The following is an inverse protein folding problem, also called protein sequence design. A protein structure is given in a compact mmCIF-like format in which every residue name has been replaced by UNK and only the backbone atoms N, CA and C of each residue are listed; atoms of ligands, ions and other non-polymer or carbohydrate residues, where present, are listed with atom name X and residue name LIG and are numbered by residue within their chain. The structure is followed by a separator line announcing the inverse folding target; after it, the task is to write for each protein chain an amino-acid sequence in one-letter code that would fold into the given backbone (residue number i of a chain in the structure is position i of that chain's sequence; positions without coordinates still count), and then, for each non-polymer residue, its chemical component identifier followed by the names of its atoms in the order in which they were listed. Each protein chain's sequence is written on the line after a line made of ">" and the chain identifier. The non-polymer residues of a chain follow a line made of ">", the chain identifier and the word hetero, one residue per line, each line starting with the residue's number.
data_IF_542070772408
#
_entry.id   IF_542070772408
#
_cell.length_a   1.000
_cell.length_b   1.000
_cell.length_c   1.000
_cell.angle_alpha   90.00
_cell.angle_beta   90.00
_cell.angle_gamma   90.00
#
_symmetry.space_group_name_H-M   'P 1'
#
loop_
_entity.id
_entity.type
_entity.pdbx_description
1 polymer ?
#
# COMPACT_ATOMS: atom_id res chain seq x y z
N UNK A 1 -3.48 9.59 -44.40
CA UNK A 1 -2.70 10.58 -42.99
C UNK A 1 -1.95 11.73 -44.08
N UNK A 2 -2.47 13.07 -43.41
CA UNK A 2 -2.02 13.99 -44.30
C UNK A 2 -0.47 14.64 -43.82
N UNK A 3 0.37 14.01 -44.97
CA UNK A 3 1.95 14.47 -45.17
C UNK A 3 2.09 15.63 -44.29
N UNK A 4 1.63 16.50 -44.39
CA UNK A 4 1.54 18.01 -43.96
C UNK A 4 1.48 18.89 -42.90
N UNK A 5 1.06 18.01 -41.55
CA UNK A 5 0.80 17.97 -40.72
C UNK A 5 2.52 18.31 -39.64
N UNK A 6 2.34 19.58 -39.19
CA UNK A 6 4.32 19.74 -39.07
C UNK A 6 3.78 19.01 -37.40
N UNK A 7 5.08 18.21 -37.25
CA UNK A 7 5.24 17.95 -36.12
C UNK A 7 4.79 17.95 -34.70
N UNK A 8 3.42 18.03 -33.98
CA UNK A 8 3.58 18.48 -32.71
C UNK A 8 4.56 18.22 -31.91
N UNK A 9 4.46 19.59 -31.56
CA UNK A 9 6.01 19.90 -30.44
C UNK A 9 5.53 19.83 -29.53
N UNK A 10 5.19 18.90 -28.71
CA UNK A 10 4.42 18.25 -27.20
C UNK A 10 5.25 19.80 -26.45
N UNK A 11 4.86 20.77 -25.91
CA UNK A 11 5.03 21.39 -25.17
C UNK A 11 5.26 21.02 -23.79
N UNK A 12 6.74 21.47 -23.14
CA UNK A 12 6.79 20.58 -22.43
C UNK A 12 5.73 21.06 -20.99
N UNK A 13 4.64 20.45 -20.44
CA UNK A 13 4.09 20.77 -19.76
C UNK A 13 4.68 20.55 -18.15
N UNK A 14 5.23 21.73 -17.73
CA UNK A 14 5.71 22.49 -16.81
C UNK A 14 4.30 21.99 -15.70
N UNK A 15 4.86 20.67 -15.02
CA UNK A 15 3.77 21.14 -13.45
C UNK A 15 4.25 21.47 -12.23
N UNK A 16 3.22 23.17 -11.99
CA UNK A 16 3.96 23.57 -10.61
C UNK A 16 3.21 22.45 -9.83
N UNK A 17 4.08 22.51 -8.70
CA UNK A 17 4.09 22.23 -7.37
C UNK A 17 2.79 22.87 -6.90
N UNK A 18 1.78 22.19 -6.04
CA UNK A 18 1.02 23.46 -4.89
C UNK A 18 1.62 24.23 -4.42
N UNK A 19 1.05 25.69 -3.89
CA UNK A 19 1.95 26.19 -3.27
C UNK A 19 2.20 26.24 -1.65
N UNK A 20 1.35 24.84 -0.98
CA UNK A 20 1.92 24.68 0.54
C UNK A 20 3.24 23.05 0.13
N UNK A 21 3.41 22.60 -1.10
CA UNK A 21 4.48 21.89 -1.29
C UNK A 21 5.41 22.80 -1.48
N UNK A 22 5.43 23.77 -2.65
CA UNK A 22 6.66 24.74 -2.77
C UNK A 22 7.36 25.79 -1.34
N UNK A 23 6.60 25.74 -0.25
CA UNK A 23 7.03 26.36 1.10
C UNK A 23 7.39 25.44 1.89
N UNK A 24 7.46 23.86 1.90
CA UNK A 24 8.21 22.64 2.27
C UNK A 24 9.54 22.97 1.91
N UNK A 25 10.54 23.59 2.01
CA UNK A 25 11.72 23.54 1.49
C UNK A 25 12.61 22.37 2.02
N UNK A 26 11.82 21.61 3.59
CA UNK A 26 12.86 20.59 4.52
C UNK A 26 12.93 19.53 3.92
N UNK A 27 14.10 19.15 3.86
CA UNK A 27 14.00 17.50 3.32
C UNK A 27 13.57 16.26 4.65
N UNK A 28 12.79 15.60 4.23
CA UNK A 28 11.94 14.79 5.26
C UNK A 28 11.93 13.40 4.15
N UNK A 29 11.92 12.46 5.21
CA UNK A 29 11.09 10.91 5.06
C UNK A 29 9.59 11.38 3.88
N UNK A 30 9.41 10.86 3.01
CA UNK A 30 8.18 10.99 2.26
C UNK A 30 7.62 9.83 1.31
N UNK A 31 6.55 9.52 1.11
CA UNK A 31 5.82 8.14 0.83
C UNK A 31 4.92 8.67 -0.25
N UNK A 32 5.27 7.65 -1.14
CA UNK A 32 3.80 7.80 -2.34
C UNK A 32 3.16 6.40 -2.42
N UNK A 33 1.77 6.45 -2.44
CA UNK A 33 0.90 5.50 -2.80
C UNK A 33 -0.11 5.45 -3.81
N UNK A 34 -0.69 5.01 -4.58
CA UNK A 34 -1.18 4.71 -5.54
C UNK A 34 -2.34 3.30 -5.30
N UNK A 35 -3.36 3.41 -5.88
CA UNK A 35 -4.04 2.52 -6.52
C UNK A 35 -4.27 2.12 -7.38
N UNK A 36 -4.89 1.75 -8.89
CA UNK A 36 -4.80 1.58 -9.84
C UNK A 36 -6.47 0.77 -10.24
N UNK A 37 -7.50 0.88 -11.36
CA UNK A 37 -8.23 -0.18 -11.65
C UNK A 37 -7.56 -1.37 -12.50
N UNK A 38 -7.88 -2.43 -12.20
CA UNK A 38 -7.67 -3.39 -12.71
C UNK A 38 -8.31 -3.60 -14.22
N UNK A 39 -9.77 -3.58 -14.13
CA UNK A 39 -10.29 -3.46 -15.87
C UNK A 39 -10.12 -2.11 -16.09
N UNK A 40 -9.48 -1.55 -15.83
CA UNK A 40 -9.97 -0.32 -17.68
C UNK A 40 -7.99 -0.54 -18.02
N UNK A 41 -7.35 -1.52 -17.25
CA UNK A 41 -5.76 -2.06 -17.36
C UNK A 41 -5.64 -2.93 -18.53
N UNK A 42 -6.48 -3.88 -18.16
CA UNK A 42 -6.46 -5.23 -18.40
C UNK A 42 -6.86 -5.70 -19.72
N UNK A 43 -9.01 -5.21 -19.65
CA UNK A 43 -9.52 -5.41 -20.45
C UNK A 43 -8.92 -4.91 -22.27
N UNK A 44 -9.26 -5.55 -23.24
CA UNK A 44 -9.12 -5.23 -24.77
C UNK A 44 -9.75 -3.92 -24.85
N UNK A 45 -9.07 -3.27 -26.00
CA UNK A 45 -9.05 -2.01 -26.62
C UNK A 45 -10.39 -2.00 -27.20
N UNK A 46 -11.66 -1.01 -27.44
CA UNK A 46 -11.42 -0.01 -26.78
C UNK A 46 -11.53 0.34 -25.14
N UNK A 47 -12.55 -0.60 -24.49
CA UNK A 47 -12.90 -0.84 -23.13
C UNK A 47 -11.81 -0.59 -22.01
N UNK A 48 -10.23 -1.12 -22.51
CA UNK A 48 -9.27 -1.51 -21.60
C UNK A 48 -7.47 -0.83 -22.82
N UNK A 49 -6.69 -1.03 -22.24
CA UNK A 49 -5.21 -1.02 -22.13
C UNK A 49 -5.02 -2.24 -22.88
N UNK A 50 -5.36 -3.95 -22.79
CA UNK A 50 -4.44 -4.99 -22.74
C UNK A 50 -3.42 -4.98 -22.59
N UNK A 51 -3.25 -4.26 -21.33
CA UNK A 51 -1.54 -3.78 -20.63
C UNK A 51 -2.14 -5.58 -19.19
N UNK A 52 -1.54 -6.08 -19.45
CA UNK A 52 -1.27 -7.01 -18.14
C UNK A 52 -0.52 -6.28 -17.05
N UNK A 53 -1.36 -6.28 -15.78
CA UNK A 53 -1.41 -5.64 -15.16
C UNK A 53 0.02 -5.74 -14.09
N UNK A 54 1.05 -6.93 -13.92
CA UNK A 54 1.98 -6.82 -13.68
C UNK A 54 3.35 -6.31 -13.80
N UNK A 55 3.09 -5.91 -15.78
CA UNK A 55 3.85 -5.16 -16.33
C UNK A 55 3.79 -3.91 -16.29
N UNK A 56 2.75 -3.12 -15.66
CA UNK A 56 2.36 -2.03 -15.51
C UNK A 56 3.48 -1.77 -14.06
N UNK A 57 3.06 -2.38 -12.83
CA UNK A 57 3.14 -2.34 -11.74
C UNK A 57 4.90 -2.66 -11.84
N UNK A 58 5.36 -3.40 -12.69
CA UNK A 58 6.91 -3.82 -12.62
C UNK A 58 8.07 -2.69 -13.63
N UNK A 59 6.98 -1.76 -14.27
CA UNK A 59 7.56 0.16 -14.53
C UNK A 59 7.48 0.65 -13.43
N UNK A 60 6.16 0.87 -12.43
CA UNK A 60 6.32 1.85 -11.84
C UNK A 60 7.00 1.74 -11.35
N UNK A 61 7.70 0.10 -10.49
CA UNK A 61 8.69 -0.15 -9.68
C UNK A 61 9.91 0.08 -10.15
N UNK A 62 10.45 0.04 -11.28
CA UNK A 62 11.47 0.25 -12.33
C UNK A 62 11.80 1.61 -12.12
N UNK A 63 10.74 2.30 -12.45
CA UNK A 63 10.81 3.94 -12.24
C UNK A 63 11.12 4.27 -10.47
N UNK A 64 10.22 4.10 -9.36
CA UNK A 64 10.45 4.52 -8.29
C UNK A 64 11.93 4.02 -8.24
N UNK A 65 12.54 2.58 -8.25
CA UNK A 65 14.02 2.47 -8.13
C UNK A 65 14.55 3.34 -8.39
N UNK A 66 14.49 3.78 -9.75
CA UNK A 66 15.27 4.53 -10.26
C UNK A 66 15.54 6.03 -9.49
N UNK A 67 14.68 6.17 -9.12
CA UNK A 67 14.21 7.96 -8.45
C UNK A 67 14.45 7.60 -7.13
N UNK A 68 15.49 6.58 -6.04
CA UNK A 68 16.11 6.09 -5.30
C UNK A 68 14.93 6.09 -4.03
N UNK A 69 13.30 5.67 -4.89
CA UNK A 69 12.72 4.76 -3.76
C UNK A 69 12.97 3.61 -3.00
N UNK A 70 12.72 3.52 -1.62
CA UNK A 70 12.90 1.93 -1.32
C UNK A 70 11.28 1.56 -1.64
N UNK A 71 10.85 -0.10 -1.45
CA UNK A 71 9.28 -0.52 -1.62
C UNK A 71 9.22 -0.90 -0.08
N UNK A 72 8.30 0.21 0.19
CA UNK A 72 7.66 -0.46 1.59
C UNK A 72 6.63 -2.00 1.36
N UNK A 73 5.44 -1.40 1.02
CA UNK A 73 4.12 -2.48 1.54
C UNK A 73 3.48 -1.78 0.33
N UNK A 74 2.85 -3.39 -0.61
CA UNK A 74 2.04 -3.04 -1.63
C UNK A 74 2.15 -1.83 -2.56
N UNK A 75 1.65 -1.06 -3.32
CA UNK A 75 1.63 0.16 -3.73
C UNK A 75 2.27 1.37 -3.05
N UNK A 76 3.19 1.22 -2.19
CA UNK A 76 3.49 2.25 -1.15
C UNK A 76 5.21 2.21 -1.01
N UNK A 77 5.61 3.11 -1.64
CA UNK A 77 7.22 3.90 -1.80
C UNK A 77 7.61 5.11 -1.28
N UNK A 78 8.84 4.83 -0.26
CA UNK A 78 9.20 5.48 0.65
C UNK A 78 10.32 6.02 0.09
N UNK A 79 11.26 7.60 0.46
CA UNK A 79 12.45 8.15 0.27
C UNK A 79 12.87 9.24 1.09
N UNK A 80 14.01 9.53 0.97
CA UNK A 80 14.29 10.70 1.61
C UNK A 80 14.47 12.04 0.49
N UNK A 81 13.62 13.15 0.83
CA UNK A 81 13.81 13.88 -0.67
C UNK A 81 13.47 15.61 0.36
N UNK A 82 13.10 16.51 -0.65
CA UNK A 82 12.71 17.34 -0.27
C UNK A 82 11.38 17.28 -0.91
N UNK A 83 9.75 17.23 -0.48
CA UNK A 83 9.16 17.41 -1.07
C UNK A 83 8.67 17.55 -2.39
N UNK A 84 9.13 18.87 -3.15
CA UNK A 84 9.22 19.49 -4.36
C UNK A 84 9.79 18.21 -5.65
N UNK A 85 10.40 17.67 -5.05
CA UNK A 85 11.31 16.17 -5.65
C UNK A 85 10.36 15.23 -5.98
N UNK A 86 9.75 14.80 -4.69
CA UNK A 86 8.62 13.60 -4.68
C UNK A 86 7.71 13.98 -5.35
N UNK A 87 6.92 15.33 -5.59
CA UNK A 87 5.63 15.73 -6.26
C UNK A 87 6.13 15.47 -7.84
N UNK A 88 7.64 16.13 -8.18
CA UNK A 88 7.74 16.12 -8.98
C UNK A 88 8.01 14.67 -10.43
N UNK A 89 8.38 13.51 -8.88
CA UNK A 89 8.33 12.05 -9.34
C UNK A 89 7.02 11.36 -9.44
N UNK A 90 6.27 12.08 -8.87
CA UNK A 90 4.49 11.66 -9.11
C UNK A 90 4.41 11.83 -9.99
N UNK A 91 4.14 13.18 -10.64
CA UNK A 91 3.38 13.79 -11.56
C UNK A 91 4.47 13.07 -12.82
N UNK A 92 5.53 12.72 -12.87
CA UNK A 92 6.40 11.99 -13.97
C UNK A 92 6.11 10.50 -14.13
N UNK A 93 5.62 9.72 -13.06
CA UNK A 93 4.81 8.81 -13.45
C UNK A 93 3.58 8.35 -14.57
N UNK A 94 3.15 9.77 -14.76
CA UNK A 94 1.84 9.47 -15.73
C UNK A 94 2.89 9.36 -17.49
N UNK A 95 4.16 9.34 -17.09
CA UNK A 95 4.96 8.69 -18.49
C UNK A 95 5.20 7.39 -18.32
N UNK A 96 5.00 6.19 -17.11
CA UNK A 96 5.08 5.04 -17.64
C UNK A 96 4.75 4.40 -18.79
N UNK A 97 5.28 3.58 -19.57
CA UNK A 97 4.71 2.52 -19.84
C UNK A 97 3.53 1.30 -19.82
N UNK A 98 3.06 1.10 -20.47
CA UNK A 98 2.55 2.24 -21.83
C UNK A 98 1.99 3.58 -21.41
N UNK A 99 2.25 4.34 -22.58
CA UNK A 99 1.74 5.76 -22.36
C UNK A 99 0.48 6.09 -21.93
N UNK A 100 0.08 6.57 -21.01
CA UNK A 100 -1.50 7.18 -20.96
C UNK A 100 -1.88 6.15 -20.18
N UNK A 101 -1.62 4.68 -20.07
CA UNK A 101 -2.05 4.21 -18.89
C UNK A 101 -2.41 4.29 -17.31
N UNK A 102 -1.48 5.52 -16.97
CA UNK A 102 -1.17 5.27 -15.58
C UNK A 102 -2.27 6.80 -15.65
N UNK A 103 -2.28 7.39 -15.90
CA UNK A 103 -3.00 8.56 -16.18
C UNK A 103 -4.86 8.20 -16.24
N UNK A 104 -5.17 7.07 -17.40
CA UNK A 104 -6.57 6.76 -17.30
C UNK A 104 -6.74 6.05 -16.72
N UNK A 105 -5.78 5.15 -15.72
CA UNK A 105 -6.04 3.96 -14.60
C UNK A 105 -5.70 4.05 -13.24
N UNK A 106 -5.23 5.15 -12.92
CA UNK A 106 -5.01 5.54 -11.72
C UNK A 106 -6.39 6.33 -11.07
N UNK A 107 -6.71 5.10 -9.63
CA UNK A 107 -7.84 5.92 -9.02
C UNK A 107 -7.25 6.71 -7.87
N UNK A 108 -6.47 6.34 -7.63
CA UNK A 108 -6.01 7.37 -6.23
C UNK A 108 -4.42 7.16 -6.10
N UNK A 109 -4.02 8.68 -6.11
CA UNK A 109 -1.99 8.64 -5.86
C UNK A 109 -2.69 9.64 -4.72
N UNK A 110 -1.15 9.58 -3.99
CA UNK A 110 -1.11 10.59 -2.72
C UNK A 110 0.72 10.34 -2.40
N UNK A 111 0.47 11.86 -2.17
CA UNK A 111 1.99 11.79 -1.81
C UNK A 111 1.78 12.18 0.19
N UNK A 112 3.04 11.84 1.19
CA UNK A 112 2.78 12.06 2.59
C UNK A 112 3.90 12.12 3.08
N UNK A 113 4.11 12.92 3.77
CA UNK A 113 5.29 12.51 4.89
C UNK A 113 5.16 11.74 5.88
N UNK A 114 6.09 10.74 5.96
CA UNK A 114 6.78 10.17 7.15
C UNK A 114 7.08 10.11 8.39
N UNK A 115 6.13 10.68 9.62
CA UNK A 115 7.46 10.54 10.85
C UNK A 115 8.14 10.11 10.89
N UNK A 116 9.14 10.40 11.89
CA UNK A 116 10.60 9.54 12.39
C UNK A 116 10.18 8.16 12.82
N UNK A 117 9.16 8.29 13.19
CA UNK A 117 8.77 7.02 14.03
C UNK A 117 7.78 6.14 13.58
N UNK A 118 8.13 5.07 12.68
CA UNK A 118 7.47 3.87 12.10
C UNK A 118 7.55 2.76 13.52
N UNK A 119 6.10 2.47 13.27
CA UNK A 119 5.80 1.13 14.20
C UNK A 119 5.67 0.03 13.35
N UNK A 120 6.32 -0.78 12.85
CA UNK A 120 5.93 -2.06 12.40
C UNK A 120 5.62 -3.27 13.42
N UNK A 121 4.35 -3.22 13.91
CA UNK A 121 3.80 -4.12 14.48
C UNK A 121 3.19 -5.61 13.64
N UNK A 122 3.66 -6.19 12.64
CA UNK A 122 3.37 -7.39 11.73
C UNK A 122 3.68 -8.33 12.68
N UNK A 123 4.40 -8.42 13.06
CA UNK A 123 5.09 -9.62 14.07
C UNK A 123 4.13 -9.66 15.65
N UNK A 124 4.06 -8.87 15.90
CA UNK A 124 3.73 -8.76 17.17
C UNK A 124 1.92 -9.26 17.12
N UNK A 125 1.38 -8.55 15.61
CA UNK A 125 0.11 -9.09 15.40
C UNK A 125 -0.21 -10.23 15.00
N UNK A 126 0.52 -10.86 14.15
CA UNK A 126 0.64 -12.30 13.69
C UNK A 126 0.47 -13.37 14.38
N UNK A 127 -0.17 -14.55 14.04
CA UNK A 127 -0.61 -15.45 15.10
C UNK A 127 0.74 -16.00 15.52
N UNK A 128 0.94 -16.44 16.32
CA UNK A 128 1.76 -16.47 17.65
C UNK A 128 2.55 -15.41 17.87
N UNK A 129 2.37 -14.24 17.58
CA UNK A 129 3.05 -13.02 18.18
C UNK A 129 2.39 -12.41 19.36
N UNK A 130 2.92 -11.28 19.59
CA UNK A 130 2.61 -11.07 21.79
C UNK A 130 1.11 -10.50 21.65
N UNK A 131 0.08 -10.28 20.75
CA UNK A 131 -1.15 -9.81 20.75
C UNK A 131 -1.88 -10.82 20.06
N UNK A 132 -1.57 -11.84 19.31
CA UNK A 132 -2.42 -12.96 18.87
C UNK A 132 -2.06 -14.43 19.20
N UNK A 133 -1.67 -14.49 20.82
CA UNK A 133 -0.88 -15.82 20.96
C UNK A 133 -0.88 -17.49 20.66
N UNK A 134 -2.19 -17.17 20.48
CA UNK A 134 -3.09 -18.31 19.73
C UNK A 134 -4.12 -18.62 19.04
N UNK A 135 -4.80 -19.56 18.54
CA UNK A 135 -6.11 -19.41 17.69
C UNK A 135 -7.22 -18.76 18.55
N UNK A 136 -7.83 -17.97 17.82
CA UNK A 136 -8.83 -17.34 18.15
C UNK A 136 -10.31 -17.99 16.77
N UNK A 137 -10.71 -19.04 17.14
CA UNK A 137 -12.29 -19.15 16.15
C UNK A 137 -11.43 -20.35 14.86
N UNK A 138 -12.19 -20.03 13.80
CA UNK A 138 -11.91 -20.91 12.77
C UNK A 138 -10.41 -20.11 12.22
N UNK A 139 -9.48 -21.41 12.05
CA UNK A 139 -8.31 -20.68 11.53
C UNK A 139 -7.90 -21.61 10.37
N UNK A 140 -7.74 -20.79 9.34
CA UNK A 140 -7.17 -21.87 8.11
C UNK A 140 -6.25 -22.52 8.43
N UNK A 141 -6.25 -24.23 7.93
CA UNK A 141 -5.17 -25.39 8.31
C UNK A 141 -4.06 -25.10 8.05
N UNK A 142 -3.68 -24.00 7.43
CA UNK A 142 -1.91 -24.30 7.37
C UNK A 142 -1.50 -23.27 7.47
N UNK A 143 -2.46 -22.31 8.96
CA UNK A 143 -1.81 -21.29 9.59
C UNK A 143 -1.88 -22.28 11.05
N UNK A 144 -2.77 -22.72 11.18
CA UNK A 144 -3.46 -23.22 12.55
C UNK A 144 -1.62 -24.97 12.87
N UNK A 145 -1.79 -25.42 11.52
CA UNK A 145 -0.29 -26.36 12.00
C UNK A 145 0.36 -25.56 12.25
N UNK A 146 0.97 -23.83 11.75
CA UNK A 146 2.46 -23.40 11.94
C UNK A 146 2.37 -22.86 13.11
N UNK A 147 0.78 -22.44 13.87
CA UNK A 147 0.77 -22.10 15.34
C UNK A 147 0.93 -22.95 16.44
N UNK A 148 1.11 -24.15 16.32
CA UNK A 148 1.29 -25.25 16.95
C UNK A 148 2.60 -24.93 17.35
N UNK A 149 3.28 -24.20 18.33
CA UNK A 149 4.73 -24.04 19.03
C UNK A 149 5.65 -23.23 18.38
N UNK A 150 6.16 -21.79 19.58
CA UNK A 150 7.02 -22.54 20.51
C UNK A 150 6.84 -21.43 21.85
N UNK A 151 6.58 -22.90 22.47
CA UNK A 151 6.99 -22.47 24.29
C UNK A 151 8.13 -21.91 24.10
N UNK A 152 8.38 -20.22 23.84
CA UNK A 152 9.78 -19.50 24.38
C UNK A 152 9.49 -18.40 25.25
N UNK A 153 9.50 -18.43 26.21
CA UNK A 153 9.91 -16.98 27.56
C UNK A 153 8.66 -16.03 27.24
N UNK A 154 7.60 -16.18 28.20
CA UNK A 154 6.60 -15.20 28.76
C UNK A 154 8.24 -14.11 29.49
N UNK A 155 8.23 -12.90 29.35
CA UNK A 155 8.44 -12.07 30.18
C UNK A 155 8.33 -12.51 31.59
N UNK A 156 9.60 -12.25 32.57
CA UNK A 156 9.53 -12.34 34.06
C UNK A 156 8.16 -11.32 34.14
N UNK A 157 6.97 -11.60 34.69
CA UNK A 157 6.03 -11.51 35.59
C UNK A 157 4.66 -11.54 34.63
N UNK A 158 4.37 -12.43 33.50
CA UNK A 158 3.02 -12.72 33.02
C UNK A 158 2.56 -13.96 33.76
N UNK A 159 1.31 -14.06 33.89
CA UNK A 159 0.70 -15.10 34.40
C UNK A 159 0.93 -16.36 33.53
N UNK A 160 1.49 -17.34 34.60
CA UNK A 160 2.10 -19.12 33.93
C UNK A 160 0.73 -19.38 33.53
N UNK A 161 -0.50 -19.22 33.70
CA UNK A 161 -2.03 -19.32 33.30
C UNK A 161 -2.97 -18.84 32.63
N UNK A 162 -2.85 -19.27 31.02
CA UNK A 162 -3.87 -18.44 30.42
C UNK A 162 -4.98 -18.55 30.67
N UNK A 163 -5.50 -18.85 31.93
CA UNK A 163 -6.81 -18.70 32.57
C UNK A 163 -7.09 -17.45 33.85
N UNK A 164 -5.87 -16.90 34.19
CA UNK A 164 -6.25 -16.27 35.14
C UNK A 164 -5.52 -14.53 34.49
N UNK A 165 -6.69 -14.42 33.52
CA UNK A 165 -6.89 -12.52 33.59
C UNK A 165 -7.04 -12.20 34.57
N UNK A 166 -6.43 -10.84 34.85
CA UNK A 166 -7.25 -10.23 35.95
C UNK A 166 -8.17 -9.79 36.32
N UNK A 167 -9.06 -9.98 37.16
CA UNK A 167 -10.45 -9.94 37.66
C UNK A 167 -10.24 -8.56 37.61
N UNK A 168 -10.66 -7.81 36.84
CA UNK A 168 -11.16 -6.33 36.76
C UNK A 168 -11.13 -6.09 36.14
N UNK A 169 -11.96 -5.54 34.81
CA UNK A 169 -13.36 -4.99 35.17
C UNK A 169 -14.27 -5.05 34.50
N UNK A 170 -15.31 -5.73 34.74
CA UNK A 170 -17.05 -6.37 33.99
C UNK A 170 -17.69 -5.04 33.31
N UNK A 171 -16.89 -4.69 32.23
CA UNK A 171 -17.79 -4.17 31.30
C UNK A 171 -19.26 -4.82 30.78
N UNK A 172 -20.42 -4.73 31.12
CA UNK A 172 -21.81 -4.94 30.65
C UNK A 172 -21.97 -3.59 30.05
N UNK A 173 -22.23 -4.55 28.56
CA UNK A 173 -23.17 -3.60 27.46
C UNK A 173 -23.11 -4.08 25.92
N UNK A 174 -24.39 -4.61 25.83
CA UNK A 174 -24.68 -4.24 24.95
C UNK A 174 -24.71 -4.17 23.46
N UNK A 175 -23.73 -4.26 22.24
CA UNK A 175 -23.98 -4.31 20.97
C UNK A 175 -24.05 -5.25 20.30
N UNK A 176 -25.38 -5.20 19.23
CA UNK A 176 -25.92 -6.42 18.68
C UNK A 176 -25.14 -6.25 17.40
N UNK A 177 -24.63 -7.66 17.28
CA UNK A 177 -24.41 -7.83 15.53
C UNK A 177 -25.35 -8.12 14.93
N UNK A 178 -25.67 -7.26 13.68
CA UNK A 178 -26.18 -7.41 12.44
C UNK A 178 -25.36 -7.70 11.32
N UNK A 179 -25.37 -9.07 11.19
CA UNK A 179 -24.30 -9.49 9.62
C UNK A 179 -25.07 -9.19 8.38
N UNK A 180 -24.07 -8.29 7.46
CA UNK A 180 -24.35 -9.01 6.62
C UNK A 180 -22.72 -8.76 5.54
N UNK A 181 -23.19 -10.47 5.01
CA UNK A 181 -22.11 -11.26 4.33
C UNK A 181 -21.74 -10.26 3.03
N UNK A 182 -20.32 -11.02 2.12
CA UNK A 182 -20.43 -10.95 0.72
C UNK A 182 -18.53 -11.14 0.45
N UNK A 183 -17.53 -11.45 1.26
CA UNK A 183 -16.43 -11.62 0.96
C UNK A 183 -16.21 -13.19 0.13
N UNK A 184 -16.88 -12.92 -1.55
CA UNK A 184 -16.20 -13.81 -2.30
C UNK A 184 -14.68 -14.57 -2.32
N UNK A 185 -14.19 -15.31 -1.24
CA UNK A 185 -13.43 -15.72 -2.15
C UNK A 185 -13.01 -16.93 -3.33
N UNK A 186 -12.86 -16.60 -4.01
CA UNK A 186 -12.79 -17.69 -5.57
C UNK A 186 -11.53 -17.33 -6.13
N UNK A 187 -10.99 -19.18 -6.23
CA UNK A 187 -9.70 -19.30 -6.83
C UNK A 187 -10.52 -20.19 -7.62
N UNK A 188 -9.32 -21.05 -8.58
CA UNK A 188 -9.14 -20.62 -10.17
C UNK A 188 -9.77 -21.77 -10.56
#
# INVERSE_FOLDING_TARGET
>A
MNPNQPPYHAGILIALPPPYILNQVREGKYGISYDLFTRPMEDPLPFGWAAHRATVYKNIGRFMRSSDYEHAQYSVWQKIAIPTNVWQDMVTLRRIKPRGVLASTVRAMQMFRIPRDVFIVTQEIALGGAFSPGLIGPTPRMLAQNAALPTRHMPPGWPANPGELPQGTRCQGHFMVTSSNGANWRRP
#
